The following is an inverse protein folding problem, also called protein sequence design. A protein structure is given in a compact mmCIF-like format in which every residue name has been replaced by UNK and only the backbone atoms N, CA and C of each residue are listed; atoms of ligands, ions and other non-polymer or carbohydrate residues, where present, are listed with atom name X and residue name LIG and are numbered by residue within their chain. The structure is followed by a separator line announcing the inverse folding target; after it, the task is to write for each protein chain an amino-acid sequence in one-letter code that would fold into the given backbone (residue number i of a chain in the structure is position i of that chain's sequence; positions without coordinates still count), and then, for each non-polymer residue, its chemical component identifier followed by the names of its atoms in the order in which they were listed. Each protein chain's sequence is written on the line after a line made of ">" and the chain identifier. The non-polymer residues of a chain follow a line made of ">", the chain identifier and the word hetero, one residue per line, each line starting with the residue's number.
data_IF_242287146034
#
_entry.id   IF_242287146034
#
_cell.length_a   1.000
_cell.length_b   1.000
_cell.length_c   1.000
_cell.angle_alpha   90.00
_cell.angle_beta   90.00
_cell.angle_gamma   90.00
#
_symmetry.space_group_name_H-M   'P 1'
#
loop_
_entity.id
_entity.type
_entity.pdbx_description
1 polymer ?
#
# COMPACT_ATOMS: atom_id res chain seq x y z
N UNK A 1 0.21 16.93 2.77
CA UNK A 1 0.40 16.09 1.55
C UNK A 1 -0.27 15.10 2.05
N UNK A 2 -1.25 14.19 2.02
CA UNK A 2 -1.93 13.34 2.90
C UNK A 2 -1.68 11.70 2.38
N UNK A 3 -1.04 11.30 2.96
CA UNK A 3 -0.52 9.62 2.12
C UNK A 3 -1.94 8.78 2.34
N UNK A 4 -1.84 8.17 1.18
CA UNK A 4 -3.14 7.52 1.30
C UNK A 4 -2.92 5.78 1.29
N UNK A 5 -4.04 5.76 2.56
CA UNK A 5 -3.53 4.24 3.46
C UNK A 5 -5.16 3.32 2.48
N UNK A 6 -5.13 2.52 1.62
CA UNK A 6 -6.28 1.69 1.28
C UNK A 6 -6.21 0.40 2.40
N UNK A 7 -7.57 0.20 2.88
CA UNK A 7 -8.20 -0.82 3.67
C UNK A 7 -8.34 0.25 4.94
N UNK A 8 -8.12 1.38 5.18
CA UNK A 8 -8.33 1.54 6.60
C UNK A 8 -9.80 2.53 6.35
N UNK A 9 -10.64 2.89 7.19
CA UNK A 9 -11.75 3.74 7.70
C UNK A 9 -10.80 4.49 8.57
N UNK A 10 -11.69 5.86 8.74
CA UNK A 10 -11.11 6.99 9.71
C UNK A 10 -10.74 6.71 10.68
N UNK A 11 -11.71 5.31 11.49
CA UNK A 11 -11.31 5.29 13.03
C UNK A 11 -10.37 4.86 12.94
N UNK A 12 -9.98 3.68 11.81
CA UNK A 12 -8.32 2.84 11.91
C UNK A 12 -7.30 3.75 11.78
N UNK A 13 -7.26 4.47 10.87
CA UNK A 13 -6.15 5.77 10.76
C UNK A 13 -6.30 6.41 11.92
N UNK A 14 -7.24 7.36 12.45
CA UNK A 14 -6.93 7.77 13.57
C UNK A 14 -6.04 7.13 14.88
N UNK A 15 -6.52 5.62 15.06
CA UNK A 15 -6.26 4.64 15.48
C UNK A 15 -4.74 4.01 15.78
N UNK A 16 -4.10 3.68 14.73
CA UNK A 16 -2.82 3.26 14.14
C UNK A 16 -2.24 3.71 13.01
N UNK A 17 -2.60 4.67 12.84
CA UNK A 17 -1.84 5.83 11.91
C UNK A 17 -1.28 5.31 10.60
N UNK A 18 0.08 5.06 10.84
CA UNK A 18 0.57 4.22 9.50
C UNK A 18 1.34 2.96 9.96
N UNK A 19 1.17 2.46 11.11
CA UNK A 19 1.68 1.49 11.73
C UNK A 19 1.17 -0.04 10.89
N UNK A 20 1.36 -0.76 10.68
CA UNK A 20 0.93 -2.19 9.76
C UNK A 20 1.05 -2.04 8.60
N UNK A 21 1.51 -0.68 7.34
CA UNK A 21 1.20 -0.90 6.71
C UNK A 21 2.13 -0.90 5.40
N UNK A 22 2.47 -1.33 4.19
CA UNK A 22 3.53 -1.57 3.34
C UNK A 22 3.08 -0.35 2.58
N UNK A 23 4.25 0.35 1.73
CA UNK A 23 4.25 1.38 0.49
C UNK A 23 4.34 0.33 -0.92
N UNK A 24 3.11 0.85 -1.25
CA UNK A 24 2.83 -0.01 -2.59
C UNK A 24 3.17 0.37 -4.25
N UNK A 25 3.39 2.25 -3.74
CA UNK A 25 3.64 2.67 -5.01
C UNK A 25 3.32 4.55 -4.62
N UNK A 26 3.05 5.17 -5.58
CA UNK A 26 2.87 6.69 -5.56
C UNK A 26 1.83 7.07 -6.33
N UNK A 27 1.03 8.03 -5.95
CA UNK A 27 -0.14 8.82 -6.92
C UNK A 27 0.84 10.02 -7.35
N UNK A 28 0.23 9.97 -8.59
CA UNK A 28 0.74 10.84 -9.52
C UNK A 28 -0.47 11.62 -10.35
N UNK A 29 0.16 12.65 -9.64
CA UNK A 29 -0.57 14.17 -10.12
C UNK A 29 -0.44 14.94 -11.23
N UNK A 30 -1.61 14.63 -12.17
CA UNK A 30 -1.32 15.51 -13.49
C UNK A 30 -1.85 17.23 -13.53
N UNK A 31 -1.04 17.91 -13.31
CA UNK A 31 -1.98 19.81 -13.62
C UNK A 31 -1.38 20.05 -14.78
N UNK A 32 -2.51 20.21 -15.32
CA UNK A 32 -2.08 20.65 -17.32
C UNK A 32 -0.64 19.90 -18.13
N UNK A 33 0.05 20.81 -17.98
CA UNK A 33 1.11 19.86 -18.60
C UNK A 33 2.44 19.40 -17.90
N UNK A 34 2.20 19.53 -16.33
CA UNK A 34 3.14 18.85 -15.02
C UNK A 34 2.61 17.99 -14.76
N UNK A 35 3.66 16.19 -14.71
CA UNK A 35 2.70 15.36 -13.89
C UNK A 35 4.05 15.36 -12.61
N UNK A 36 3.43 15.58 -11.45
CA UNK A 36 3.96 15.42 -9.93
C UNK A 36 3.92 14.00 -9.77
N UNK A 37 5.28 13.45 -8.89
CA UNK A 37 5.08 12.52 -7.62
C UNK A 37 4.01 13.48 -6.61
N UNK A 38 3.41 13.03 -6.01
CA UNK A 38 2.76 13.57 -4.82
C UNK A 38 2.33 12.53 -3.73
N UNK A 39 1.36 11.93 -3.23
CA UNK A 39 1.38 10.92 -1.99
C UNK A 39 1.54 10.03 -2.15
N UNK A 40 2.51 9.19 -1.03
CA UNK A 40 2.70 7.59 -1.34
C UNK A 40 1.24 6.94 -1.22
N UNK A 41 1.16 5.75 -1.91
CA UNK A 41 0.28 5.23 -1.23
C UNK A 41 0.52 3.62 -0.66
N UNK A 42 -0.05 3.31 0.47
CA UNK A 42 -0.39 2.25 1.38
C UNK A 42 -1.09 1.34 1.18
N UNK A 43 -0.62 0.11 1.43
CA UNK A 43 -1.53 -1.14 1.50
C UNK A 43 -1.57 -1.42 3.19
N UNK A 44 -2.87 -1.24 3.73
CA UNK A 44 -3.10 -1.52 4.99
C UNK A 44 -2.69 -3.93 5.17
N UNK A 45 -1.91 -4.29 5.83
CA UNK A 45 -1.92 -5.72 5.60
C UNK A 45 -2.12 -6.40 7.05
N UNK A 46 -2.84 -5.29 8.12
CA UNK A 46 -3.17 -5.40 9.26
C UNK A 46 -4.51 -6.23 8.98
N UNK A 47 -4.85 -6.40 8.20
CA UNK A 47 -6.82 -7.31 8.15
C UNK A 47 -6.04 -7.70 7.05
N UNK A 48 -7.16 -8.91 6.84
CA UNK A 48 -7.38 -9.49 5.32
C UNK A 48 -7.96 -9.06 4.27
N UNK A 49 -7.47 -8.94 3.01
CA UNK A 49 -8.27 -7.91 2.29
C UNK A 49 -8.22 -9.28 0.63
N UNK A 50 -8.95 -9.23 0.17
CA UNK A 50 -9.17 -9.53 -1.27
C UNK A 50 -8.55 -8.73 -2.03
N UNK A 51 -7.47 -8.69 -2.98
CA UNK A 51 -6.98 -8.04 -3.82
C UNK A 51 -7.08 -8.44 -5.49
N UNK A 52 -8.13 -7.54 -6.00
CA UNK A 52 -8.04 -7.68 -7.81
C UNK A 52 -6.12 -7.73 -8.29
N UNK A 53 -5.16 -8.14 -8.94
CA UNK A 53 -4.78 -7.33 -9.61
C UNK A 53 -4.48 -8.21 -11.38
N UNK A 54 -4.65 -6.71 -11.79
CA UNK A 54 -4.93 -7.20 -13.42
C UNK A 54 -4.50 -6.38 -14.81
N UNK A 55 -4.31 -6.48 -15.33
CA UNK A 55 -3.76 -5.97 -16.13
C UNK A 55 -2.95 -6.72 -17.18
N UNK A 56 -2.45 -5.95 -19.09
CA UNK A 56 -1.49 -6.73 -19.76
C UNK A 56 -0.50 -7.51 -19.31
N UNK A 57 -0.17 -8.37 -20.38
CA UNK A 57 1.17 -9.25 -20.20
C UNK A 57 2.05 -8.29 -19.84
N UNK A 58 3.26 -8.34 -19.05
CA UNK A 58 4.59 -7.19 -18.97
C UNK A 58 4.26 -6.07 -18.28
N UNK A 59 2.79 -6.20 -17.54
CA UNK A 59 2.41 -4.46 -16.87
C UNK A 59 2.62 -5.24 -15.58
N UNK A 60 3.91 -5.89 -14.92
CA UNK A 60 3.96 -5.53 -13.60
C UNK A 60 2.93 -6.39 -12.44
N UNK A 61 2.26 -6.88 -13.20
CA UNK A 61 1.08 -8.05 -11.65
C UNK A 61 2.44 -8.50 -11.02
N UNK A 62 2.90 -9.85 -11.51
CA UNK A 62 3.80 -10.69 -10.57
C UNK A 62 4.46 -9.41 -9.54
N UNK A 63 5.18 -8.16 -10.20
CA UNK A 63 6.44 -7.63 -10.06
C UNK A 63 5.24 -6.99 -8.24
N UNK A 64 4.19 -6.26 -8.72
CA UNK A 64 3.33 -5.93 -7.83
C UNK A 64 3.27 -7.05 -6.92
N UNK A 65 2.59 -8.50 -6.80
CA UNK A 65 2.72 -9.06 -5.96
C UNK A 65 4.03 -9.10 -4.75
N UNK A 66 5.58 -9.61 -5.54
CA UNK A 66 6.73 -9.25 -5.37
C UNK A 66 6.96 -8.10 -4.08
N UNK A 67 6.22 -7.16 -4.38
CA UNK A 67 6.52 -5.39 -3.39
C UNK A 67 5.67 -5.84 -2.16
N UNK A 68 4.29 -6.62 -2.32
CA UNK A 68 3.49 -7.08 -1.50
C UNK A 68 3.93 -8.01 -0.38
N UNK A 69 4.42 -8.84 -0.97
CA UNK A 69 5.09 -10.18 -0.06
C UNK A 69 6.78 -9.88 0.78
N UNK A 70 7.51 -9.01 -0.49
CA UNK A 70 8.52 -8.32 0.10
C UNK A 70 8.10 -7.29 1.26
N UNK A 71 6.80 -6.37 1.44
CA UNK A 71 6.77 -5.54 2.25
C UNK A 71 6.20 -6.27 3.96
N UNK A 72 6.01 -7.43 3.45
CA UNK A 72 5.01 -7.91 4.67
C UNK A 72 6.15 -8.73 5.55
N UNK A 73 6.81 -9.38 4.71
CA UNK A 73 8.47 -9.84 5.36
C UNK A 73 9.06 -8.74 5.99
N UNK A 74 9.26 -7.60 5.53
CA UNK A 74 9.77 -6.67 5.98
C UNK A 74 9.69 -5.78 7.15
N UNK A 75 7.92 -6.30 7.74
CA UNK A 75 7.05 -5.74 8.74
C UNK A 75 7.55 -5.95 10.32
N UNK A 76 8.24 -4.60 11.26
CA UNK A 76 8.57 -5.15 12.49
C UNK A 76 7.73 -6.51 13.24
N UNK A 77 8.70 -7.02 13.59
CA UNK A 77 8.42 -8.56 14.63
C UNK A 77 7.02 -8.47 15.21
N UNK A 78 7.17 -7.37 16.27
CA UNK A 78 5.75 -6.75 16.74
C UNK A 78 4.27 -6.89 15.65
N UNK A 79 4.52 -6.38 14.68
CA UNK A 79 3.80 -6.66 14.13
C UNK A 79 3.12 -7.87 12.68
N UNK A 80 4.70 -8.36 12.59
CA UNK A 80 4.72 -9.34 11.25
C UNK A 80 4.02 -11.21 12.43
N UNK A 81 4.32 -10.97 13.91
CA UNK A 81 3.89 -12.55 14.37
C UNK A 81 2.09 -12.15 14.54
N UNK A 82 1.51 -11.03 14.23
CA UNK A 82 -0.14 -10.80 14.59
C UNK A 82 -0.40 -11.31 13.29
N UNK A 83 0.42 -11.55 12.18
CA UNK A 83 -0.63 -11.78 10.99
C UNK A 83 -0.89 -13.45 10.74
N UNK A 84 -2.06 -13.26 10.62
CA UNK A 84 -2.99 -14.78 10.51
C UNK A 84 -2.99 -15.65 9.17
#
# INVERSE_FOLDING_TARGET
>A
MNDIIIGRDASDRAKYGEKGVILVGKHYVKMGRTTSLSNKVFLDVTKSHVLFICGKRGGGKSYTMGVIAEGISDLPEEIRQNIS
#
